data_IF_467699024141
#
_entry.id   IF_467699024141
#
_cell.length_a   1.000
_cell.length_b   1.000
_cell.length_c   1.000
_cell.angle_alpha   90.00
_cell.angle_beta   90.00
_cell.angle_gamma   90.00
#
_symmetry.space_group_name_H-M   'P 1'
#
loop_
_entity.id
_entity.type
_entity.pdbx_description
1 polymer ?
#
# COMPACT_ATOMS: atom_id res chain seq x y z
N UNK A 1 -20.88 -8.60 -25.84
CA UNK A 1 -21.21 -7.30 -24.84
C UNK A 1 -20.91 -7.77 -23.17
N UNK A 2 -21.49 -9.02 -22.69
CA UNK A 2 -20.96 -9.18 -21.31
C UNK A 2 -19.85 -9.85 -20.76
N UNK A 3 -19.07 -10.44 -21.80
CA UNK A 3 -18.12 -10.63 -21.47
C UNK A 3 -16.92 -9.81 -21.44
N UNK A 4 -16.72 -8.83 -22.69
CA UNK A 4 -15.95 -7.50 -22.05
C UNK A 4 -16.13 -6.86 -20.77
N UNK A 5 -17.81 -6.63 -20.55
CA UNK A 5 -18.49 -5.95 -19.37
C UNK A 5 -17.48 -6.43 -17.98
N UNK A 6 -17.50 -7.92 -17.86
CA UNK A 6 -17.19 -8.84 -17.02
C UNK A 6 -15.42 -8.74 -17.04
N UNK A 7 -14.66 -8.40 -18.29
CA UNK A 7 -13.04 -8.42 -18.25
C UNK A 7 -12.73 -7.07 -17.99
N UNK A 8 -13.55 -6.24 -18.62
CA UNK A 8 -12.78 -4.53 -17.91
C UNK A 8 -13.39 -4.11 -16.11
N UNK A 9 -14.59 -5.27 -15.95
CA UNK A 9 -14.70 -5.14 -13.93
C UNK A 9 -13.62 -5.82 -13.10
N UNK A 10 -12.94 -6.98 -14.17
CA UNK A 10 -11.87 -7.51 -13.60
C UNK A 10 -10.44 -7.08 -13.68
N UNK A 11 -10.09 -5.97 -14.69
CA UNK A 11 -9.17 -5.26 -14.80
C UNK A 11 -9.22 -4.02 -13.89
N UNK A 12 -10.51 -3.67 -13.66
CA UNK A 12 -11.00 -2.18 -12.78
C UNK A 12 -10.34 -2.76 -11.64
N UNK A 13 -10.51 -4.21 -10.84
CA UNK A 13 -10.38 -4.88 -9.68
C UNK A 13 -8.59 -4.64 -9.29
N UNK A 14 -7.82 -5.23 -10.63
CA UNK A 14 -6.36 -5.64 -9.99
C UNK A 14 -5.49 -4.21 -10.13
N UNK A 15 -6.43 -3.46 -11.09
CA UNK A 15 -5.94 -2.30 -11.18
C UNK A 15 -5.80 -1.33 -9.51
N UNK A 16 -7.16 -1.17 -8.54
CA UNK A 16 -7.17 -1.48 -7.45
C UNK A 16 -6.30 -1.88 -6.24
N UNK A 17 -5.90 -3.74 -6.50
CA UNK A 17 -5.50 -4.00 -6.07
C UNK A 17 -4.09 -3.69 -6.03
N UNK A 18 -3.44 -3.70 -7.28
CA UNK A 18 -1.90 -3.30 -7.63
C UNK A 18 -2.13 -1.93 -6.92
N UNK A 19 -2.64 -0.80 -7.02
CA UNK A 19 -2.80 0.41 -6.50
C UNK A 19 -2.21 0.12 -4.65
N UNK A 20 -3.16 -0.16 -4.41
CA UNK A 20 -2.90 -0.92 -2.62
C UNK A 20 -1.42 -1.35 -2.45
N UNK A 21 -0.97 -2.31 -3.18
CA UNK A 21 0.11 -2.97 -2.85
C UNK A 21 1.38 -1.97 -3.43
N UNK A 22 0.90 -1.04 -3.83
CA UNK A 22 2.05 0.23 -4.08
C UNK A 22 2.20 1.09 -2.98
N UNK A 23 0.98 0.84 -2.23
CA UNK A 23 1.40 1.70 -1.04
C UNK A 23 1.68 1.43 -0.04
N UNK A 24 2.24 0.08 -0.06
CA UNK A 24 2.87 -0.75 0.85
C UNK A 24 4.54 -0.24 0.85
N UNK A 25 5.23 0.13 1.24
CA UNK A 25 6.79 0.73 1.16
C UNK A 25 6.88 -0.72 1.59
N UNK A 26 8.45 -0.94 -0.03
CA UNK A 26 9.10 -2.40 0.06
C UNK A 26 9.95 -2.62 1.44
N UNK A 27 10.38 -1.88 1.71
CA UNK A 27 10.93 -2.29 3.19
C UNK A 27 10.13 -2.19 4.39
N UNK A 28 8.86 -2.91 4.37
CA UNK A 28 8.15 -3.07 5.53
C UNK A 28 7.97 -4.48 4.89
N UNK A 29 7.97 -4.88 3.32
CA UNK A 29 8.44 -6.51 3.57
C UNK A 29 9.77 -6.98 3.70
N UNK A 30 10.41 -6.43 3.58
CA UNK A 30 12.20 -6.85 3.69
C UNK A 30 12.11 -6.79 5.34
N UNK A 31 11.84 -5.55 5.82
CA UNK A 31 12.28 -5.82 7.58
C UNK A 31 11.14 -7.26 8.04
N UNK A 32 9.71 -7.31 7.49
CA UNK A 32 9.04 -9.22 7.59
C UNK A 32 9.93 -10.13 7.07
N UNK A 33 10.83 -10.31 6.19
CA UNK A 33 11.73 -11.17 5.70
C UNK A 33 12.79 -11.42 6.35
N UNK A 34 13.08 -10.26 7.00
CA UNK A 34 14.28 -10.25 7.57
C UNK A 34 14.68 -10.50 9.01
N UNK A 35 13.19 -10.41 9.51
CA UNK A 35 12.90 -10.54 11.03
C UNK A 35 12.18 -11.48 11.46
N UNK A 36 13.13 -12.45 12.92
CA UNK A 36 13.03 -13.96 12.64
C UNK A 36 11.21 -13.94 13.92
N UNK A 37 11.18 -12.72 14.63
CA UNK A 37 10.30 -12.59 15.66
C UNK A 37 9.13 -11.50 14.99
N UNK A 38 7.79 -11.90 15.75
CA UNK A 38 6.52 -10.49 15.11
C UNK A 38 6.89 -9.42 16.22
N UNK A 39 8.00 -9.45 17.63
CA UNK A 39 8.30 -8.61 18.20
C UNK A 39 9.49 -7.65 17.49
N UNK A 40 10.31 -8.25 16.95
CA UNK A 40 11.62 -7.94 15.93
C UNK A 40 11.16 -7.01 15.35
N UNK A 41 10.11 -7.59 14.19
CA UNK A 41 9.30 -6.48 13.22
C UNK A 41 9.01 -5.88 13.65
N UNK A 42 7.90 -5.89 14.89
CA UNK A 42 7.32 -4.61 15.30
C UNK A 42 8.09 -3.70 15.78
N UNK A 43 9.15 -3.58 16.56
CA UNK A 43 10.10 -2.77 17.12
C UNK A 43 10.77 -2.22 16.10
N UNK A 44 10.96 -2.94 15.37
CA UNK A 44 11.79 -1.94 13.79
C UNK A 44 10.87 -0.83 13.26
N UNK A 45 9.58 -1.45 12.86
CA UNK A 45 8.26 -0.67 12.26
C UNK A 45 8.41 0.77 13.16
N UNK A 46 8.20 0.26 14.87
CA UNK A 46 7.61 1.42 15.59
C UNK A 46 9.35 2.31 15.26
N UNK A 47 10.21 2.07 15.22
CA UNK A 47 11.49 2.60 15.29
C UNK A 47 11.61 3.55 13.68
N UNK A 48 11.48 3.08 12.63
CA UNK A 48 11.62 3.40 11.85
C UNK A 48 10.51 4.30 10.68
N UNK A 49 9.21 4.60 12.04
CA UNK A 49 8.39 5.67 11.94
C UNK A 49 8.40 6.31 12.62
N UNK A 50 9.18 6.34 13.67
CA UNK A 50 9.34 7.05 14.85
C UNK A 50 9.00 8.33 14.29
N UNK A 51 8.19 9.64 14.86
CA UNK A 51 8.60 10.93 14.18
C UNK A 51 7.94 11.13 12.49
N UNK A 52 8.06 10.23 11.38
CA UNK A 52 7.49 10.33 10.23
C UNK A 52 5.80 10.80 10.35
N UNK A 53 5.34 11.01 11.33
CA UNK A 53 3.75 11.13 11.37
C UNK A 53 3.38 12.54 10.18
N UNK A 54 3.94 13.77 9.72
CA UNK A 54 3.89 14.87 8.94
C UNK A 54 4.27 13.78 8.01
N UNK A 55 4.96 13.65 7.30
CA UNK A 55 5.27 12.94 5.96
C UNK A 55 4.57 12.05 5.43
N UNK A 56 3.77 11.10 6.23
CA UNK A 56 2.64 10.32 6.22
C UNK A 56 1.85 10.61 6.04
N UNK A 57 1.21 11.68 6.82
CA UNK A 57 0.10 12.18 6.23
C UNK A 57 -0.01 13.04 4.70
N UNK A 58 1.29 13.71 4.65
CA UNK A 58 1.44 13.98 2.98
C UNK A 58 1.42 13.13 1.98
N UNK A 59 1.75 11.87 2.35
CA UNK A 59 2.13 10.62 1.49
C UNK A 59 0.90 10.13 1.20
N UNK A 60 -0.28 10.44 2.50
CA UNK A 60 -2.18 9.55 2.48
C UNK A 60 -2.81 10.81 2.16
N UNK A 61 -2.34 11.99 2.25
CA UNK A 61 -3.12 12.68 1.08
C UNK A 61 -2.52 12.81 -0.60
N UNK A 62 -1.05 12.83 -1.14
CA UNK A 62 -0.86 12.36 -2.41
C UNK A 62 -2.01 10.78 -2.86
N UNK A 63 -2.05 10.15 -2.06
CA UNK A 63 -2.86 8.46 -2.16
C UNK A 63 -4.16 8.81 -2.38
N UNK A 64 -4.58 9.60 -1.68
CA UNK A 64 -6.10 10.01 -1.58
C UNK A 64 -6.47 10.39 -2.89
N UNK A 65 -5.71 11.94 -3.30
CA UNK A 65 -5.76 12.54 -4.40
C UNK A 65 -5.83 11.52 -5.79
N UNK A 66 -5.30 10.90 -5.89
CA UNK A 66 -4.64 9.83 -6.45
C UNK A 66 -5.88 8.52 -7.47
N UNK A 67 -6.29 8.28 -6.08
CA UNK A 67 -7.61 7.10 -5.90
C UNK A 67 -8.88 8.10 -5.97
N UNK A 68 -9.29 9.35 -6.07
CA UNK A 68 -10.24 9.92 -6.21
C UNK A 68 -10.11 10.07 -8.04
N UNK A 69 -9.08 10.17 -8.48
CA UNK A 69 -8.79 10.28 -9.90
C UNK A 69 -9.33 8.68 -11.04
N UNK A 70 -9.26 7.36 -9.78
CA UNK A 70 -9.18 6.16 -10.32
C UNK A 70 -10.53 5.67 -9.99
N UNK A 71 -11.99 6.80 -9.93
CA UNK A 71 -13.08 6.95 -9.93
C UNK A 71 -13.89 7.19 -11.04
#
# INVERSE_FOLDING_TARGET
EQLQAIEALKLKDLKVKNYLFQSIERSIMETILVRNTSKDIWDAMKRKYQGSTKVKRAHLQALKRDFKFLK
#
